data_IF_732830032417
#
_entry.id   IF_732830032417
#
_cell.length_a   1.000
_cell.length_b   1.000
_cell.length_c   1.000
_cell.angle_alpha   90.00
_cell.angle_beta   90.00
_cell.angle_gamma   90.00
#
_symmetry.space_group_name_H-M   'P 1'
#
loop_
_entity.id
_entity.type
_entity.pdbx_description
1 polymer ?
#
# COMPACT_ATOMS: atom_id res chain seq x y z
N UNK A 1 -2.62 -17.12 27.82
CA UNK A 1 -1.06 -17.33 28.57
C UNK A 1 -0.36 -16.58 27.73
N UNK A 2 0.30 -15.63 28.91
CA UNK A 2 0.87 -14.70 28.47
C UNK A 2 2.56 -15.00 27.72
N UNK A 3 2.73 -15.04 26.89
CA UNK A 3 3.85 -16.15 26.75
C UNK A 3 5.13 -15.14 26.72
N UNK A 4 5.45 -14.51 27.62
CA UNK A 4 6.77 -13.02 28.21
C UNK A 4 7.92 -13.11 27.24
N UNK A 5 7.81 -13.91 26.74
CA UNK A 5 8.97 -14.43 25.66
C UNK A 5 8.59 -13.20 23.88
N UNK A 6 7.37 -13.65 23.56
CA UNK A 6 6.98 -12.79 22.75
C UNK A 6 6.94 -11.04 23.00
N UNK A 7 6.37 -10.75 24.09
CA UNK A 7 6.44 -9.50 24.53
C UNK A 7 7.44 -7.99 24.69
N UNK A 8 8.59 -8.97 23.82
CA UNK A 8 9.82 -7.71 23.30
C UNK A 8 10.31 -8.13 21.80
N UNK A 9 9.11 -8.87 21.09
CA UNK A 9 9.32 -8.50 20.12
C UNK A 9 8.98 -7.36 19.17
N UNK A 10 10.14 -7.27 18.54
CA UNK A 10 9.78 -5.83 17.70
C UNK A 10 9.69 -6.12 16.11
N UNK A 11 10.25 -6.92 15.66
CA UNK A 11 10.39 -7.56 14.12
C UNK A 11 9.73 -8.85 14.08
N UNK A 12 9.13 -9.01 12.92
CA UNK A 12 8.43 -10.48 13.22
C UNK A 12 8.43 -10.55 11.80
N UNK A 13 8.69 -11.77 10.65
CA UNK A 13 9.11 -12.45 9.72
C UNK A 13 8.04 -13.10 9.15
N UNK A 14 7.32 -14.00 8.29
CA UNK A 14 6.71 -14.68 8.24
C UNK A 14 6.88 -15.21 6.72
N UNK A 15 7.07 -16.30 6.32
CA UNK A 15 7.35 -16.32 5.14
C UNK A 15 7.38 -18.06 4.60
N UNK A 16 6.47 -17.95 3.43
CA UNK A 16 6.41 -19.27 2.63
C UNK A 16 5.59 -20.56 3.86
N UNK A 17 4.72 -20.15 4.68
CA UNK A 17 3.78 -20.68 5.74
C UNK A 17 2.57 -21.43 5.27
N UNK A 18 2.86 -23.10 4.87
CA UNK A 18 1.58 -23.76 4.48
C UNK A 18 0.53 -23.98 5.06
N UNK A 19 0.63 -23.41 6.40
CA UNK A 19 -0.37 -24.33 7.44
C UNK A 19 -0.93 -23.08 7.93
N UNK A 20 -0.62 -21.80 8.01
CA UNK A 20 -1.49 -20.55 8.60
C UNK A 20 -2.34 -20.23 7.82
N UNK A 21 -3.63 -20.95 8.68
CA UNK A 21 -5.15 -20.70 8.26
C UNK A 21 -5.66 -19.10 8.78
N UNK A 22 -4.42 -18.74 9.75
CA UNK A 22 -4.53 -17.70 10.61
C UNK A 22 -3.25 -17.04 11.41
N UNK A 23 -2.77 -15.81 11.32
CA UNK A 23 -1.68 -15.19 11.52
C UNK A 23 -1.99 -15.49 13.26
N UNK A 24 -0.91 -15.63 13.99
CA UNK A 24 -0.94 -15.43 15.62
C UNK A 24 -1.81 -13.87 15.88
N UNK A 25 -2.11 -14.18 17.38
CA UNK A 25 -1.99 -12.85 17.87
C UNK A 25 -1.08 -11.38 17.95
N UNK A 26 -0.20 -11.62 17.03
CA UNK A 26 0.76 -10.15 16.53
C UNK A 26 0.07 -9.23 17.02
N UNK A 27 -0.93 -8.62 16.78
CA UNK A 27 -1.55 -7.40 16.64
C UNK A 27 -1.90 -7.52 18.27
N UNK A 28 -1.52 -8.56 19.40
CA UNK A 28 -1.37 -7.91 20.74
C UNK A 28 -0.02 -7.14 21.27
N UNK A 29 1.01 -7.78 20.23
CA UNK A 29 2.45 -7.28 20.64
C UNK A 29 2.89 -5.77 20.90
N UNK A 30 2.90 -5.64 22.03
CA UNK A 30 3.41 -4.13 22.60
C UNK A 30 4.10 -3.46 21.66
N UNK A 31 5.38 -4.22 21.34
CA UNK A 31 6.77 -3.47 20.75
C UNK A 31 6.91 -4.15 19.69
N UNK A 32 5.67 -4.57 18.65
CA UNK A 32 5.92 -4.70 17.27
C UNK A 32 6.09 -3.70 16.21
N UNK A 33 7.31 -3.22 15.64
CA UNK A 33 7.23 -2.28 15.03
C UNK A 33 7.25 -3.11 13.32
N UNK A 34 7.92 -3.82 12.93
CA UNK A 34 8.21 -4.58 11.09
C UNK A 34 7.40 -5.54 11.36
N UNK A 35 6.46 -5.75 10.44
CA UNK A 35 5.61 -7.02 10.67
C UNK A 35 5.49 -7.49 8.88
N UNK A 36 6.51 -8.66 8.42
CA UNK A 36 6.04 -8.92 6.81
C UNK A 36 5.67 -10.20 6.81
N UNK A 37 4.98 -10.06 5.83
CA UNK A 37 4.17 -11.44 5.78
C UNK A 37 4.29 -11.77 4.15
N UNK A 38 4.66 -13.11 3.96
CA UNK A 38 5.30 -13.34 2.82
C UNK A 38 4.93 -14.63 2.20
N UNK A 39 4.27 -14.73 0.98
CA UNK A 39 4.33 -16.13 0.51
C UNK A 39 3.07 -16.83 1.30
N UNK A 40 2.06 -16.63 2.44
CA UNK A 40 1.42 -16.98 3.24
C UNK A 40 0.02 -17.56 2.21
N UNK A 41 -0.07 -18.64 1.70
CA UNK A 41 -1.33 -19.02 0.69
C UNK A 41 -2.62 -19.23 1.41
N UNK A 42 -2.67 -19.86 2.77
CA UNK A 42 -3.94 -19.96 3.07
C UNK A 42 -4.46 -19.36 4.07
N UNK A 43 -3.97 -17.78 4.28
CA UNK A 43 -4.67 -16.65 4.96
C UNK A 43 -5.56 -15.57 4.70
N UNK A 44 -6.66 -16.18 5.00
CA UNK A 44 -7.43 -15.38 4.54
C UNK A 44 -7.43 -13.81 5.13
N UNK A 45 -7.11 -13.73 6.41
CA UNK A 45 -7.12 -11.98 7.38
C UNK A 45 -6.46 -12.15 8.17
N UNK A 46 -5.35 -11.06 8.27
CA UNK A 46 -4.83 -10.92 8.97
C UNK A 46 -5.44 -10.78 10.56
N UNK A 47 -6.00 -9.96 10.67
CA UNK A 47 -6.74 -10.49 12.44
C UNK A 47 -8.36 -11.10 12.17
N UNK A 48 -8.91 -11.47 13.52
CA UNK A 48 -9.81 -12.28 13.52
C UNK A 48 -10.86 -11.23 14.11
N UNK A 49 -10.37 -10.68 15.02
CA UNK A 49 -11.49 -10.73 16.37
C UNK A 49 -11.59 -9.12 16.62
N UNK A 50 -12.94 -8.63 15.79
CA UNK A 50 -13.29 -7.34 15.70
C UNK A 50 -13.52 -6.68 16.79
N UNK A 51 -13.73 -7.51 18.16
CA UNK A 51 -14.18 -7.20 19.68
C UNK A 51 -12.78 -6.04 20.19
N UNK A 52 -11.67 -6.57 20.01
CA UNK A 52 -10.27 -6.50 20.79
C UNK A 52 -9.58 -5.63 19.38
N UNK A 53 -10.62 -5.00 18.56
CA UNK A 53 -9.73 -4.25 17.41
C UNK A 53 -9.08 -3.03 17.98
N UNK A 54 -9.73 -2.40 18.46
CA UNK A 54 -9.40 -0.38 19.35
C UNK A 54 -7.77 -0.56 19.63
N UNK A 55 -7.23 -1.89 20.01
CA UNK A 55 -5.62 -1.72 20.18
C UNK A 55 -5.10 -2.70 19.64
N UNK A 56 -5.33 -3.08 18.64
CA UNK A 56 -3.95 -4.08 18.07
C UNK A 56 -2.77 -3.21 17.30
N UNK A 57 -2.18 -3.54 17.40
CA UNK A 57 -0.48 -2.68 16.34
C UNK A 57 -0.31 -1.71 17.05
N UNK A 58 -0.31 -1.21 18.24
CA UNK A 58 -0.07 -0.49 18.74
C UNK A 58 1.29 0.82 18.73
N UNK A 59 2.44 -0.04 18.03
CA UNK A 59 3.73 0.03 17.92
C UNK A 59 4.23 0.06 16.26
N UNK A 60 3.38 -0.66 15.57
CA UNK A 60 3.79 -1.25 13.98
C UNK A 60 3.92 0.25 13.05
N UNK A 61 4.59 0.18 12.44
CA UNK A 61 5.13 1.21 11.51
C UNK A 61 5.56 1.31 10.59
N UNK A 62 6.21 -0.06 10.12
CA UNK A 62 5.92 -1.10 8.97
C UNK A 62 5.37 -2.16 8.78
N UNK A 63 4.54 -2.10 7.58
CA UNK A 63 3.98 -3.47 7.27
C UNK A 63 4.53 -3.44 5.55
N UNK A 64 4.64 -5.26 5.47
CA UNK A 64 4.89 -5.82 3.90
C UNK A 64 3.92 -6.69 3.99
N UNK A 65 3.04 -6.74 3.05
CA UNK A 65 2.52 -7.96 2.63
C UNK A 65 2.40 -8.51 0.83
N UNK A 66 3.15 -9.36 1.07
CA UNK A 66 3.56 -9.87 -0.52
C UNK A 66 3.07 -11.46 -0.56
N UNK A 67 2.79 -11.20 -1.61
CA UNK A 67 2.08 -12.77 -2.38
C UNK A 67 0.90 -13.94 -1.67
N UNK A 68 0.31 -12.97 -1.67
CA UNK A 68 -0.81 -13.31 -0.34
C UNK A 68 -2.23 -13.74 -1.50
N UNK A 69 -2.38 -14.34 -1.95
CA UNK A 69 -3.52 -15.34 -3.19
C UNK A 69 -5.00 -15.17 -2.50
N UNK A 70 -4.60 -15.85 -1.03
CA UNK A 70 -6.50 -15.75 -0.64
C UNK A 70 -6.64 -14.79 0.20
N UNK A 71 -6.21 -13.84 0.46
CA UNK A 71 -6.18 -13.11 1.74
C UNK A 71 -7.19 -11.80 1.50
N UNK A 72 -8.25 -11.91 1.77
CA UNK A 72 -9.83 -11.41 1.87
C UNK A 72 -9.97 -9.92 2.83
N UNK A 73 -9.15 -9.93 3.43
CA UNK A 73 -8.97 -8.21 4.27
C UNK A 73 -8.47 -8.59 5.07
N UNK A 74 -7.56 -7.30 5.88
CA UNK A 74 -6.93 -6.95 6.67
C UNK A 74 -7.67 -7.94 7.95
N UNK A 75 -8.95 -7.19 8.55
CA UNK A 75 -9.48 -7.95 9.59
C UNK A 75 -10.69 -8.23 8.86
N UNK A 76 -10.98 -9.28 9.78
CA UNK A 76 -12.63 -10.38 9.70
C UNK A 76 -13.31 -9.24 10.28
N UNK A 77 -14.36 -8.57 9.34
CA UNK A 77 -15.36 -8.42 9.73
C UNK A 77 -17.10 -9.28 10.13
N UNK A 78 -17.25 -9.01 10.87
CA UNK A 78 -18.50 -10.14 11.05
C UNK A 78 -19.44 -9.08 9.96
N UNK A 79 -20.52 -9.62 9.98
CA UNK A 79 -21.62 -9.20 8.96
C UNK A 79 -22.41 -8.76 10.44
N UNK A 80 -22.21 -7.65 11.13
CA UNK A 80 -23.13 -6.73 11.70
C UNK A 80 -23.86 -6.26 10.44
N UNK A 81 -24.94 -6.88 9.95
CA UNK A 81 -26.40 -5.94 9.25
C UNK A 81 -26.68 -5.26 10.26
N UNK A 82 -25.79 -3.87 9.94
CA UNK A 82 -26.81 -2.45 10.79
C UNK A 82 -26.94 -2.10 9.12
N UNK A 83 -28.60 -2.33 9.47
CA UNK A 83 -29.16 -1.12 8.05
C UNK A 83 -28.58 0.20 9.01
N UNK A 84 -28.40 0.88 8.00
CA UNK A 84 -27.85 2.47 8.21
C UNK A 84 -26.67 3.15 8.86
N UNK A 85 -25.28 2.28 7.75
CA UNK A 85 -24.03 2.09 8.35
C UNK A 85 -23.38 2.31 6.53
N UNK A 86 -23.59 3.64 5.91
CA UNK A 86 -22.69 3.67 4.51
C UNK A 86 -21.46 3.78 4.37
N UNK A 87 -20.35 3.45 6.13
CA UNK A 87 -18.73 3.08 5.80
C UNK A 87 -18.80 2.44 7.07
N UNK A 88 -18.49 1.51 7.11
CA UNK A 88 -17.63 0.43 7.80
C UNK A 88 -16.19 0.30 7.42
N UNK A 89 -15.39 1.52 8.75
CA UNK A 89 -14.66 1.99 8.67
C UNK A 89 -13.27 1.56 9.83
N UNK A 90 -13.04 0.07 9.47
CA UNK A 90 -12.55 -0.26 11.01
C UNK A 90 -11.10 -0.61 10.95
N UNK A 91 -10.75 -0.78 9.95
CA UNK A 91 -9.23 -1.02 9.37
C UNK A 91 -8.04 0.58 10.31
N UNK A 92 -8.91 1.69 10.18
CA UNK A 92 -8.55 3.21 10.72
C UNK A 92 -7.70 3.04 12.34
N UNK A 93 -8.33 2.23 12.93
CA UNK A 93 -8.07 2.05 14.58
C UNK A 93 -7.12 1.65 14.82
N UNK A 94 -6.60 0.10 14.13
CA UNK A 94 -5.40 -0.98 14.29
C UNK A 94 -4.25 -0.23 13.86
N UNK A 95 -4.55 0.72 12.55
CA UNK A 95 -3.03 0.81 11.62
C UNK A 95 -2.51 2.13 12.24
N UNK A 96 -2.60 3.08 12.97
CA UNK A 96 -3.18 4.47 12.94
C UNK A 96 -1.23 4.77 13.12
N UNK A 97 -0.42 4.03 13.43
CA UNK A 97 1.20 4.12 13.87
C UNK A 97 1.42 3.91 12.59
N UNK A 98 1.30 3.45 11.56
CA UNK A 98 1.53 2.75 9.87
C UNK A 98 2.30 3.76 9.55
N UNK A 99 3.47 4.28 9.50
CA UNK A 99 4.42 4.89 8.49
C UNK A 99 4.56 4.40 7.19
N UNK A 100 4.99 3.48 7.14
CA UNK A 100 5.32 2.66 5.89
C UNK A 100 4.50 1.95 5.01
N UNK A 101 4.13 1.43 4.30
CA UNK A 101 3.45 0.11 3.67
C UNK A 101 4.12 -0.49 2.18
N UNK A 102 4.59 -1.38 2.21
CA UNK A 102 4.91 -2.22 1.15
C UNK A 102 3.64 -3.39 1.02
N UNK A 103 3.17 -3.51 -0.50
CA UNK A 103 2.01 -4.08 -0.96
C UNK A 103 1.91 -4.41 -2.14
N UNK A 104 1.70 -5.39 -2.52
CA UNK A 104 0.91 -5.85 -3.77
C UNK A 104 -0.62 -4.82 -4.02
N UNK A 105 -0.57 -4.54 -5.36
CA UNK A 105 -1.75 -3.70 -5.62
C UNK A 105 -2.98 -4.62 -5.31
N UNK A 106 -3.43 -5.66 -5.48
CA UNK A 106 -3.80 -6.39 -5.02
C UNK A 106 -4.21 -6.26 -3.29
N UNK A 107 -3.09 -6.67 -2.44
CA UNK A 107 -3.32 -6.17 -0.87
C UNK A 107 -3.65 -5.14 -0.57
N UNK A 108 -2.71 -4.25 -1.22
CA UNK A 108 -3.41 -2.96 -1.39
C UNK A 108 -5.09 -2.11 -1.29
N UNK A 109 -6.20 -2.95 -2.16
CA UNK A 109 -7.44 -2.71 -2.41
C UNK A 109 -7.97 -2.83 -1.07
N UNK A 110 -7.45 -4.03 -0.19
CA UNK A 110 -8.03 -4.49 0.72
C UNK A 110 -7.68 -3.72 2.13
N UNK A 111 -7.21 -2.61 2.14
CA UNK A 111 -6.47 -1.51 2.75
C UNK A 111 -7.17 -0.50 2.91
N UNK A 112 -8.19 0.54 3.94
CA UNK A 112 -8.02 1.63 3.72
C UNK A 112 -7.98 2.56 5.28
N UNK A 113 -8.13 3.37 5.53
CA UNK A 113 -8.07 4.81 6.36
C UNK A 113 -6.85 4.84 7.11
N UNK A 114 -5.75 5.01 5.51
CA UNK A 114 -4.47 5.07 5.84
C UNK A 114 -3.49 6.41 6.00
N UNK A 115 -4.18 7.11 6.68
CA UNK A 115 -4.01 8.84 6.78
C UNK A 115 -2.86 9.02 7.42
N UNK A 116 -2.16 8.30 8.25
CA UNK A 116 -1.03 8.33 8.75
C UNK A 116 -0.13 7.81 8.07
N UNK A 117 0.22 7.17 6.82
CA UNK A 117 0.68 6.59 5.77
C UNK A 117 1.52 8.28 5.46
N UNK A 118 3.44 7.69 5.63
CA UNK A 118 4.23 8.80 4.77
C UNK A 118 4.41 8.14 3.51
N UNK A 119 5.21 6.96 3.29
CA UNK A 119 5.45 5.91 2.41
C UNK A 119 4.87 4.74 1.86
N UNK A 120 4.07 4.95 0.51
CA UNK A 120 3.73 3.90 -0.09
C UNK A 120 4.45 3.27 -0.98
N UNK A 121 5.15 1.54 -1.24
CA UNK A 121 5.77 0.98 -2.24
C UNK A 121 4.78 -0.62 -2.68
N UNK A 122 3.98 0.13 -3.82
CA UNK A 122 2.80 -0.69 -4.80
C UNK A 122 3.28 -1.59 -5.57
N UNK A 123 3.42 -2.87 -5.43
CA UNK A 123 4.35 -3.64 -6.41
C UNK A 123 2.49 -4.57 -7.11
N UNK A 124 2.87 -4.44 -8.55
CA UNK A 124 1.71 -5.02 -9.40
C UNK A 124 2.61 -6.22 -9.62
N UNK A 125 1.79 -7.28 -9.71
CA UNK A 125 1.57 -8.58 -10.02
C UNK A 125 1.95 -8.75 -11.15
N UNK A 126 3.00 -9.11 -12.18
CA UNK A 126 2.62 -9.38 -13.85
C UNK A 126 2.07 -10.69 -13.71
N UNK A 127 0.81 -10.46 -14.06
CA UNK A 127 0.28 -11.96 -14.75
C UNK A 127 -0.19 -11.54 -15.99
N UNK A 128 0.30 -13.17 -17.32
CA UNK A 128 -0.35 -12.52 -17.76
C UNK A 128 -2.12 -12.73 -18.50
N UNK A 129 -2.69 -12.33 -17.77
CA UNK A 129 -3.95 -11.56 -17.78
C UNK A 129 -4.33 -9.94 -17.74
N UNK A 130 -4.33 -9.21 -18.01
CA UNK A 130 -5.31 -7.86 -18.02
C UNK A 130 -5.34 -7.68 -16.29
N UNK A 131 -4.70 -7.35 -15.89
CA UNK A 131 -5.08 -7.46 -14.39
C UNK A 131 -5.42 -6.08 -13.70
N UNK A 132 -6.45 -5.79 -14.48
CA UNK A 132 -7.66 -4.29 -13.67
C UNK A 132 -7.25 -3.87 -12.22
N UNK A 133 -6.15 -2.85 -12.18
CA UNK A 133 -5.81 -2.51 -11.27
C UNK A 133 -7.10 -2.30 -9.51
N UNK A 134 -6.79 -3.23 -8.49
CA UNK A 134 -7.68 -3.62 -7.81
C UNK A 134 -7.78 -2.35 -6.41
N UNK A 135 -7.27 -1.10 -6.84
CA UNK A 135 -6.98 -0.05 -5.68
C UNK A 135 -7.96 0.63 -6.11
N UNK A 136 -8.74 0.42 -5.12
CA UNK A 136 -9.98 2.17 -4.63
C UNK A 136 -9.89 3.15 -4.77
N UNK A 137 -10.59 3.93 -4.67
CA UNK A 137 -10.91 5.05 -5.09
C UNK A 137 -10.56 6.14 -3.35
N UNK A 138 -11.39 4.85 -2.82
CA UNK A 138 -11.46 4.97 -1.36
C UNK A 138 -9.80 4.95 -0.33
N UNK A 139 -8.91 3.99 -0.75
CA UNK A 139 -7.72 3.48 -0.20
C UNK A 139 -7.00 4.73 -0.62
N UNK A 140 -7.09 5.45 -2.03
CA UNK A 140 -6.05 6.22 -2.22
C UNK A 140 -6.71 7.96 -1.08
N UNK A 141 -7.99 8.12 -1.25
CA UNK A 141 -8.28 9.05 -0.87
C UNK A 141 -7.93 9.43 0.61
N UNK A 142 -7.54 7.79 1.53
CA UNK A 142 -7.17 7.86 2.92
C UNK A 142 -5.73 8.29 2.72
N UNK A 143 -4.69 8.37 1.92
CA UNK A 143 -3.67 8.89 1.36
C UNK A 143 -3.14 10.08 1.61
N UNK A 144 -3.52 10.89 2.63
CA UNK A 144 -3.12 12.13 2.67
C UNK A 144 -2.49 12.90 3.14
N UNK A 145 -1.52 12.40 3.95
CA UNK A 145 -0.29 12.66 4.57
C UNK A 145 0.91 11.51 3.52
N UNK A 146 0.77 11.38 2.70
CA UNK A 146 1.75 10.35 1.38
C UNK A 146 2.68 11.61 1.08
N UNK A 147 3.82 10.89 1.49
CA UNK A 147 4.93 11.54 1.15
C UNK A 147 6.14 11.06 -0.15
N UNK A 148 6.09 9.45 -0.07
CA UNK A 148 6.72 8.88 -1.31
C UNK A 148 5.61 8.15 -1.45
N UNK A 149 5.33 8.03 -2.64
CA UNK A 149 5.17 6.73 -3.60
C UNK A 149 6.07 5.99 -4.57
N UNK A 150 6.27 4.77 -4.48
CA UNK A 150 6.76 3.92 -5.54
C UNK A 150 5.96 3.02 -5.77
N UNK A 151 6.52 2.92 -7.16
CA UNK A 151 5.31 2.28 -7.97
C UNK A 151 6.43 1.00 -8.90
N UNK A 152 5.92 -0.68 -8.64
CA UNK A 152 7.16 -1.38 -9.10
C UNK A 152 5.88 -2.63 -10.02
N UNK A 153 6.70 -2.91 -11.67
CA UNK A 153 6.43 -3.85 -12.22
C UNK A 153 4.60 -3.60 -12.95
N UNK A 154 4.60 -2.69 -13.40
CA UNK A 154 3.27 -2.46 -13.79
C UNK A 154 3.07 -1.99 -15.38
N UNK A 155 2.46 -2.85 -16.24
CA UNK A 155 1.73 -3.56 -17.29
C UNK A 155 1.16 -2.01 -17.44
N UNK A 156 0.43 -2.10 -17.24
CA UNK A 156 -0.44 -0.19 -17.04
C UNK A 156 -0.70 -0.08 -15.53
N UNK A 157 -0.27 1.92 -15.72
CA UNK A 157 -0.65 2.34 -14.55
C UNK A 157 -1.70 2.58 -14.23
N UNK A 158 -3.30 2.02 -13.96
CA UNK A 158 -4.62 2.25 -14.05
C UNK A 158 -4.80 2.52 -12.29
N UNK A 159 -4.47 3.85 -11.93
CA UNK A 159 -4.76 4.40 -10.48
C UNK A 159 -5.99 4.86 -10.64
N UNK A 160 -7.12 4.86 -9.67
CA UNK A 160 -8.20 5.88 -9.97
C UNK A 160 -8.32 7.28 -9.69
N UNK A 161 -8.09 8.29 -10.29
CA UNK A 161 -8.37 9.46 -10.65
C UNK A 161 -8.36 10.56 -9.90
N UNK A 162 -9.98 9.71 -9.58
CA UNK A 162 -10.41 11.08 -8.28
C UNK A 162 -10.02 10.76 -6.80
N UNK A 163 -9.02 9.42 -6.46
CA UNK A 163 -8.30 9.36 -5.32
C UNK A 163 -6.98 10.18 -5.29
N UNK A 164 -6.59 9.85 -6.60
CA UNK A 164 -5.07 10.65 -6.63
C UNK A 164 -5.22 12.29 -6.08
N UNK A 165 -6.80 12.99 -6.49
CA UNK A 165 -6.07 14.33 -6.02
C UNK A 165 -5.88 14.35 -4.37
N UNK A 166 -6.41 12.75 -3.62
CA UNK A 166 -5.77 13.16 -2.33
C UNK A 166 -4.53 13.30 -1.72
N UNK A 167 -3.83 13.15 -2.72
CA UNK A 167 -1.89 13.02 -2.89
C UNK A 167 -1.56 13.97 -2.39
N UNK A 168 -1.99 15.33 -2.08
CA UNK A 168 -1.76 16.40 -2.25
C UNK A 168 -0.49 16.75 -1.11
N UNK A 169 -0.12 15.86 -0.56
CA UNK A 169 1.04 15.69 -0.30
C UNK A 169 2.45 15.20 -0.28
N UNK A 170 2.28 14.15 -2.01
CA UNK A 170 2.99 13.35 -2.40
C UNK A 170 4.34 14.92 -3.10
N UNK A 171 5.49 14.50 -2.15
CA UNK A 171 6.36 14.68 -2.76
C UNK A 171 7.48 14.48 -3.66
N UNK A 172 7.72 12.68 -3.52
CA UNK A 172 8.69 12.13 -4.00
C UNK A 172 7.80 10.68 -4.70
N UNK A 173 7.66 10.98 -6.13
CA UNK A 173 7.42 9.45 -6.82
C UNK A 173 8.75 8.38 -7.83
N UNK A 174 8.54 7.43 -7.38
CA UNK A 174 9.63 6.59 -7.98
C UNK A 174 8.20 5.62 -9.01
N UNK A 175 8.75 5.26 -10.04
CA UNK A 175 8.28 4.73 -11.22
C UNK A 175 9.34 3.46 -11.82
N UNK A 176 8.79 2.21 -11.07
CA UNK A 176 9.95 1.12 -11.75
C UNK A 176 9.49 -0.03 -12.30
N UNK A 177 9.79 -0.42 -13.63
CA UNK A 177 9.94 -1.60 -14.59
C UNK A 177 8.33 -1.50 -14.87
N UNK A 178 7.85 -0.03 -15.27
CA UNK A 178 6.82 0.28 -15.65
C UNK A 178 6.37 0.41 -17.08
N UNK A 179 5.55 -0.17 -17.93
CA UNK A 179 5.53 0.07 -19.18
C UNK A 179 4.92 1.55 -19.79
N UNK A 180 4.35 1.94 -19.03
CA UNK A 180 3.61 3.11 -19.10
C UNK A 180 3.59 4.02 -18.24
N UNK A 181 3.06 5.65 -18.65
CA UNK A 181 3.35 7.05 -17.77
C UNK A 181 2.06 7.35 -17.95
N UNK A 182 0.91 7.48 -16.86
CA UNK A 182 -0.04 8.00 -17.10
C UNK A 182 -0.32 9.36 -16.97
N UNK A 183 -0.36 10.29 -18.00
CA UNK A 183 -0.16 11.60 -18.32
C UNK A 183 -1.23 12.13 -17.02
N UNK A 184 -2.60 11.97 -16.63
CA UNK A 184 -3.60 12.93 -15.47
C UNK A 184 -2.69 12.23 -14.71
N UNK A 185 -1.61 11.85 -13.90
CA UNK A 185 -1.16 11.65 -12.61
C UNK A 185 -0.93 12.81 -12.92
N UNK A 186 -0.05 13.45 -13.50
CA UNK A 186 0.96 14.56 -13.25
C UNK A 186 0.00 16.09 -13.04
N UNK A 187 -1.28 16.11 -13.44
CA UNK A 187 -2.23 17.43 -13.39
C UNK A 187 -2.35 17.23 -11.94
N UNK A 188 -2.35 15.76 -11.05
CA UNK A 188 -2.67 15.96 -9.46
C UNK A 188 -1.93 16.09 -8.49
N UNK A 189 -0.86 15.76 -9.03
CA UNK A 189 0.65 16.08 -8.05
C UNK A 189 1.68 17.09 -7.67
N UNK A 190 0.13 18.41 -7.14
CA UNK A 190 0.90 19.19 -7.66
C UNK A 190 2.20 19.61 -6.37
N UNK A 191 2.46 18.64 -5.16
CA UNK A 191 3.49 19.21 -4.55
C UNK A 191 4.51 18.18 -4.94
N UNK A 192 4.71 17.61 -5.71
CA UNK A 192 5.74 16.69 -6.13
C UNK A 192 7.16 17.72 -6.70
N UNK A 193 8.33 17.23 -5.48
CA UNK A 193 9.93 17.58 -5.51
C UNK A 193 10.68 16.74 -6.87
N UNK A 194 10.12 15.41 -6.14
CA UNK A 194 11.44 14.26 -6.98
C UNK A 194 10.51 13.61 -8.01
N UNK A 195 11.15 13.29 -8.98
CA UNK A 195 10.64 12.20 -10.30
C UNK A 195 11.54 11.08 -10.43
N UNK A 196 11.53 9.62 -10.21
CA UNK A 196 12.55 9.31 -10.88
C UNK A 196 11.89 7.98 -11.44
N UNK A 197 12.68 7.45 -12.54
CA UNK A 197 12.16 6.65 -13.63
C UNK A 197 13.02 5.52 -13.56
N UNK A 198 12.95 4.47 -13.48
CA UNK A 198 13.60 3.01 -13.65
C UNK A 198 13.54 2.36 -14.37
N UNK A 199 14.25 1.56 -15.45
CA UNK A 199 13.79 0.24 -15.85
C UNK A 199 12.44 0.42 -16.92
N UNK A 200 12.47 1.25 -17.02
CA UNK A 200 10.24 1.20 -18.16
C UNK A 200 10.86 1.04 -19.60
N UNK A 201 10.85 0.19 -20.32
CA UNK A 201 11.56 0.01 -21.89
C UNK A 201 10.23 0.86 -22.60
N UNK A 202 9.21 1.06 -22.15
CA UNK A 202 8.13 1.83 -23.69
C UNK A 202 7.85 3.04 -23.18
N UNK A 203 8.75 3.85 -22.35
CA UNK A 203 8.64 5.09 -21.93
C UNK A 203 9.75 5.86 -23.07
N UNK A 204 9.09 6.55 -23.59
CA UNK A 204 10.11 7.27 -25.09
C UNK A 204 10.12 8.55 -24.84
N UNK A 205 9.01 9.34 -24.13
CA UNK A 205 9.28 10.60 -23.31
C UNK A 205 8.52 10.95 -22.43
N UNK A 206 8.63 11.88 -21.31
CA UNK A 206 7.83 12.42 -20.44
C UNK A 206 7.04 13.42 -20.63
N UNK A 207 5.53 12.99 -20.13
CA UNK A 207 4.39 13.66 -20.58
C UNK A 207 4.38 15.29 -20.29
N UNK A 208 3.60 16.14 -21.00
CA UNK A 208 3.61 17.51 -21.14
C UNK A 208 3.34 17.77 -20.08
N UNK A 209 2.51 17.06 -19.60
CA UNK A 209 1.67 17.59 -18.30
C UNK A 209 2.64 17.99 -16.96
N UNK A 210 3.72 17.29 -16.52
CA UNK A 210 5.21 17.46 -16.09
C UNK A 210 5.23 18.84 -16.02
N UNK A 211 4.79 19.90 -17.22
CA UNK A 211 5.49 21.25 -17.54
C UNK A 211 4.26 21.91 -16.07
N UNK A 212 3.42 21.19 -15.62
CA UNK A 212 2.53 21.69 -14.67
C UNK A 212 3.29 21.47 -13.41
N UNK A 213 4.19 21.26 -13.20
CA UNK A 213 5.47 20.93 -11.63
C UNK A 213 6.24 21.79 -12.01
N UNK A 214 6.60 22.62 -12.87
CA UNK A 214 7.50 23.47 -12.43
C UNK A 214 8.22 24.44 -11.33
N UNK A 215 7.18 24.55 -10.57
CA UNK A 215 6.71 24.88 -9.68
C UNK A 215 7.25 24.72 -8.30
N UNK A 216 7.69 23.09 -8.19
CA UNK A 216 7.48 22.33 -7.78
C UNK A 216 8.93 21.71 -7.38
N UNK A 217 9.04 20.70 -8.62
CA UNK A 217 9.76 19.75 -8.93
C UNK A 217 11.15 20.55 -9.00
N UNK A 218 12.26 19.39 -8.40
CA UNK A 218 13.70 20.26 -8.22
C UNK A 218 14.48 19.02 -8.71
N UNK A 219 14.04 17.89 -8.72
CA UNK A 219 14.78 16.53 -9.42
C UNK A 219 14.48 15.87 -10.20
N UNK A 220 14.54 15.50 -11.26
CA UNK A 220 14.50 14.24 -12.15
C UNK A 220 15.50 13.39 -12.10
N UNK A 221 14.80 12.18 -12.21
CA UNK A 221 15.92 10.87 -12.36
C UNK A 221 15.75 9.87 -13.45
N UNK A 222 16.29 9.66 -14.65
CA UNK A 222 15.83 8.61 -15.05
C UNK A 222 17.26 7.77 -15.60
N UNK A 223 16.66 6.24 -15.58
CA UNK A 223 17.49 5.04 -15.57
C UNK A 223 16.71 4.35 -16.17
N UNK A 224 18.06 3.68 -17.23
CA UNK A 224 17.72 2.48 -17.57
C UNK A 224 16.47 2.55 -18.69
N UNK A 225 16.48 3.82 -19.85
CA UNK A 225 15.14 3.96 -20.12
C UNK A 225 15.89 3.59 -21.87
N UNK A 226 15.31 2.31 -21.83
CA UNK A 226 16.25 1.89 -23.43
C UNK A 226 15.67 2.85 -25.18
N UNK A 227 14.20 3.24 -25.32
CA UNK A 227 13.67 3.87 -25.97
C UNK A 227 13.37 5.43 -25.70
N UNK A 228 13.96 6.16 -24.93
CA UNK A 228 13.89 7.69 -24.10
C UNK A 228 15.42 8.37 -25.16
#
# INVERSE_FOLDING_TARGET
MSNSTLEKLVDVHISSCKNFLHLPQLGELPHLKYLWVIAVEEVEYIMEDPLISVRQFPSLKTLYLWSLPNLKGFLKEQELRIEDCSSLKVVSSSLKNLKKLKCTSSNLALLSNLENLTKLDVYFESTSVETKCAVTTETLRSLTNLKILNICNADELSLPEQGLRALKSLANLYIVNCNSLPRVWFVHFTALEKLGIYGCPEVVELPQEIKNLNNSLKTVILSDLPNM
#
